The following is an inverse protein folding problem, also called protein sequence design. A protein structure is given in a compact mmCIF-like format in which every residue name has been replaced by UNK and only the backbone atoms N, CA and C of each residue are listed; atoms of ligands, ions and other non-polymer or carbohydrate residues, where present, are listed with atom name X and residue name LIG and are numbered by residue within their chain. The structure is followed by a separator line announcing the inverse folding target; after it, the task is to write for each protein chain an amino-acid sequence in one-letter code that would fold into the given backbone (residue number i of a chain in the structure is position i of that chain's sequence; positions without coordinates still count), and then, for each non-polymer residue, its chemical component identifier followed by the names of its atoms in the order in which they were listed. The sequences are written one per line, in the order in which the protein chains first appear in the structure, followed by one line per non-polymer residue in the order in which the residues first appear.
data_IF_036305991864
#
_entry.id   IF_036305991864
#
_cell.length_a   1.000
_cell.length_b   1.000
_cell.length_c   1.000
_cell.angle_alpha   90.00
_cell.angle_beta   90.00
_cell.angle_gamma   90.00
#
_symmetry.space_group_name_H-M   'P 1'
#
loop_
_entity.id
_entity.type
_entity.pdbx_description
1 polymer ?
#
# COMPACT_ATOMS: atom_id res chain seq x y z
N UNK A 1 5.16 -3.83 13.80
CA UNK A 1 4.03 -3.92 12.62
C UNK A 1 2.94 -2.94 12.87
N UNK A 2 2.81 -2.57 13.54
CA UNK A 2 1.95 -1.26 14.14
C UNK A 2 2.64 -0.06 13.28
N UNK A 3 3.89 0.15 13.77
CA UNK A 3 4.51 1.55 13.57
C UNK A 3 4.65 2.00 12.09
N UNK A 4 5.28 0.52 11.50
CA UNK A 4 5.25 0.56 10.05
C UNK A 4 4.24 0.77 9.30
N UNK A 5 3.20 0.35 9.52
CA UNK A 5 1.91 0.26 8.92
C UNK A 5 1.50 2.24 8.94
N UNK A 6 1.36 2.65 10.11
CA UNK A 6 1.33 4.10 10.32
C UNK A 6 1.97 4.94 9.88
N UNK A 7 3.33 4.99 9.48
CA UNK A 7 4.29 5.38 8.70
C UNK A 7 4.13 5.28 7.29
N UNK A 8 3.60 4.17 6.84
CA UNK A 8 3.40 3.86 5.33
C UNK A 8 1.78 4.55 4.64
N UNK A 9 1.09 4.76 5.93
CA UNK A 9 -0.37 5.08 5.55
C UNK A 9 -0.07 6.58 5.21
N UNK A 10 0.78 7.29 6.67
CA UNK A 10 1.01 8.69 6.02
C UNK A 10 1.42 8.92 5.29
N UNK A 11 2.33 8.18 4.74
CA UNK A 11 3.68 8.30 3.92
C UNK A 11 2.58 8.61 1.82
N UNK A 12 1.98 7.39 2.04
CA UNK A 12 0.86 7.19 0.48
C UNK A 12 -0.26 8.72 1.15
N UNK A 13 -1.24 9.22 2.45
CA UNK A 13 -1.75 10.12 2.23
C UNK A 13 -1.03 11.14 1.68
N UNK A 14 -0.05 11.60 2.34
CA UNK A 14 0.66 12.66 2.20
C UNK A 14 1.31 13.23 0.60
N UNK A 15 1.43 11.66 0.25
CA UNK A 15 1.95 11.85 -0.94
C UNK A 15 0.63 12.17 -2.34
N UNK A 16 -0.37 11.65 -1.90
CA UNK A 16 -1.78 11.80 -2.37
C UNK A 16 -2.40 13.26 -2.64
N UNK A 17 -2.05 13.78 -1.21
CA UNK A 17 -2.55 15.25 -0.77
C UNK A 17 -1.91 16.05 -2.05
N UNK A 18 -0.07 15.76 -2.15
CA UNK A 18 0.58 16.84 -2.16
C UNK A 18 0.00 16.48 -4.36
N UNK A 19 -0.35 15.22 -4.84
CA UNK A 19 -0.59 15.39 -5.64
C UNK A 19 -2.74 15.66 -6.54
N UNK A 20 -2.67 16.21 -4.82
CA UNK A 20 -4.26 16.59 -5.36
C UNK A 20 -4.41 18.63 -4.93
N UNK A 21 -3.06 18.94 -4.40
CA UNK A 21 -2.63 20.20 -4.18
C UNK A 21 -1.64 21.07 -5.60
N UNK A 22 -1.41 20.10 -6.32
CA UNK A 22 -0.36 20.64 -7.59
C UNK A 22 -1.38 20.36 -9.21
N UNK A 23 -1.12 21.60 -9.83
CA UNK A 23 -2.16 21.42 -10.76
C UNK A 23 -2.10 20.55 -11.86
N UNK A 24 -0.74 20.17 -12.03
CA UNK A 24 -0.48 19.48 -13.44
C UNK A 24 -0.40 17.56 -12.65
N UNK A 25 -0.59 17.34 -11.91
CA UNK A 25 -0.38 16.06 -10.88
C UNK A 25 -2.45 15.80 -10.99
N UNK A 26 -2.21 14.28 -11.22
CA UNK A 26 -3.72 13.65 -10.99
C UNK A 26 -2.96 12.58 -9.32
N UNK A 27 -3.81 12.58 -8.43
CA UNK A 27 -4.36 11.59 -7.25
C UNK A 27 -4.36 10.30 -7.61
N UNK A 28 -5.03 9.84 -8.60
CA UNK A 28 -5.26 8.77 -9.68
C UNK A 28 -4.07 8.29 -9.89
N UNK A 29 -3.25 8.72 -10.32
CA UNK A 29 -2.36 8.75 -11.50
C UNK A 29 -0.92 8.41 -9.95
N UNK A 30 -0.77 9.56 -9.22
CA UNK A 30 0.06 9.11 -8.13
C UNK A 30 -0.04 7.81 -7.64
N UNK A 31 -1.26 7.45 -6.98
CA UNK A 31 -1.96 6.14 -6.52
C UNK A 31 -1.52 4.92 -7.16
N UNK A 32 -1.48 4.72 -8.39
CA UNK A 32 -0.77 3.90 -9.37
C UNK A 32 0.32 3.92 -9.26
N UNK A 33 1.20 5.24 -9.56
CA UNK A 33 2.92 5.11 -9.41
C UNK A 33 3.60 4.32 -8.10
N UNK A 34 2.27 4.59 -6.55
CA UNK A 34 3.27 4.30 -5.72
C UNK A 34 3.04 2.94 -5.66
N UNK A 35 1.63 2.28 -6.02
CA UNK A 35 1.90 0.78 -6.10
C UNK A 35 2.66 -0.17 -6.60
N UNK A 36 3.23 1.06 -7.86
CA UNK A 36 4.40 0.64 -8.96
C UNK A 36 5.61 0.08 -8.08
N UNK A 37 5.78 1.71 -7.24
CA UNK A 37 7.01 1.22 -6.63
C UNK A 37 7.03 0.25 -5.40
N UNK A 38 6.14 -0.10 -5.05
CA UNK A 38 5.89 -0.77 -4.06
C UNK A 38 6.30 -2.44 -4.48
N UNK A 39 5.14 -2.45 -5.28
CA UNK A 39 5.34 -4.06 -5.84
C UNK A 39 6.77 -4.21 -6.68
N UNK A 40 7.81 -3.08 -7.19
CA UNK A 40 9.11 -2.96 -7.75
C UNK A 40 9.97 -3.21 -6.49
N UNK A 41 10.02 -2.90 -5.03
CA UNK A 41 10.72 -3.51 -3.58
C UNK A 41 9.85 -4.88 -3.39
N UNK A 42 9.37 -5.51 -3.65
CA UNK A 42 8.46 -6.70 -3.00
C UNK A 42 9.26 -7.94 -4.03
N UNK A 43 9.29 -7.12 -5.24
CA UNK A 43 9.65 -8.57 -6.50
C UNK A 43 11.18 -8.78 -6.41
N UNK A 44 12.15 -7.84 -5.71
CA UNK A 44 13.58 -8.02 -5.12
C UNK A 44 13.43 -9.50 -4.63
N UNK A 45 12.93 -9.82 -3.74
CA UNK A 45 12.92 -10.77 -2.86
C UNK A 45 11.58 -11.74 -2.29
N UNK A 46 10.97 -11.93 -3.78
CA UNK A 46 10.11 -12.49 -4.00
C UNK A 46 9.65 -13.00 -4.86
N UNK A 47 8.40 -14.08 -4.98
CA UNK A 47 8.33 -14.60 -6.66
C UNK A 47 7.08 -13.92 -6.85
N UNK A 48 6.60 -14.02 -7.84
CA UNK A 48 5.82 -13.26 -8.68
C UNK A 48 4.21 -14.47 -7.93
N UNK A 49 4.62 -15.30 -7.85
CA UNK A 49 3.05 -15.83 -6.80
C UNK A 49 2.97 -15.53 -5.54
N UNK A 50 4.17 -15.30 -4.84
CA UNK A 50 4.39 -14.63 -3.51
C UNK A 50 4.08 -13.47 -3.46
N UNK A 51 3.75 -12.61 -4.39
CA UNK A 51 3.47 -10.90 -4.54
C UNK A 51 1.61 -10.96 -4.70
N UNK A 52 1.58 -11.90 -5.83
CA UNK A 52 0.18 -12.03 -6.22
C UNK A 52 -0.89 -12.72 -4.95
N UNK A 53 -0.23 -13.30 -4.17
CA UNK A 53 -1.26 -14.17 -2.48
C UNK A 53 -1.30 -12.85 -1.79
N UNK A 54 0.01 -12.42 -2.13
CA UNK A 54 -0.34 -10.82 -0.79
C UNK A 54 -0.96 -10.14 -1.11
N UNK A 55 -0.74 -9.77 -2.26
CA UNK A 55 -2.53 -8.82 -3.01
C UNK A 55 -3.49 -9.16 -2.89
N UNK A 56 -3.79 -10.57 -2.94
CA UNK A 56 -5.10 -11.20 -2.77
C UNK A 56 -5.26 -10.97 -1.62
N UNK A 57 -4.78 -11.38 -0.51
CA UNK A 57 -5.27 -11.33 1.02
C UNK A 57 -5.26 -9.73 1.30
N UNK A 58 -4.35 -8.48 0.92
CA UNK A 58 -4.49 -7.24 1.34
C UNK A 58 -6.20 -6.59 0.61
N UNK A 59 -6.60 -7.06 -0.63
CA UNK A 59 -7.94 -7.11 -1.32
C UNK A 59 -8.63 -7.27 -0.48
N UNK A 60 -8.49 -8.79 0.24
CA UNK A 60 -9.66 -9.30 0.87
C UNK A 60 -9.77 -8.47 1.92
N UNK A 61 -8.92 -8.02 2.80
CA UNK A 61 -9.06 -7.40 4.25
C UNK A 61 -9.39 -6.28 3.89
N UNK A 62 -9.55 -5.45 2.63
CA UNK A 62 -9.93 -3.84 2.58
C UNK A 62 -11.63 -4.14 2.25
N UNK A 63 -12.14 -5.36 1.86
CA UNK A 63 -13.75 -5.81 1.62
C UNK A 63 -14.01 -5.81 3.26
N UNK A 64 -13.35 -6.15 3.86
CA UNK A 64 -14.09 -6.76 5.89
C UNK A 64 -13.62 -5.60 6.24
N UNK A 65 -14.35 -5.42 7.47
CA UNK A 65 -14.06 -4.53 8.37
C UNK A 65 -12.70 -5.32 9.21
N UNK A 66 -11.24 -3.78 9.21
CA UNK A 66 -10.15 -4.33 9.92
C UNK A 66 -10.10 -5.22 11.36
N UNK A 67 -10.56 -6.60 11.29
CA UNK A 67 -10.09 -7.28 12.41
C UNK A 67 -8.23 -7.11 12.42
N UNK A 68 -7.57 -6.29 13.09
CA UNK A 68 -6.48 -6.41 13.31
C UNK A 68 -6.58 -7.58 14.37
N UNK A 69 -6.49 -8.78 13.60
CA UNK A 69 -6.63 -9.76 14.27
C UNK A 69 -4.51 -10.13 14.98
N UNK A 70 -4.12 -8.78 15.93
CA UNK A 70 -2.86 -9.53 16.93
C UNK A 70 -2.54 -10.74 17.11
N UNK A 71 -2.58 -11.75 16.69
CA UNK A 71 -1.78 -13.00 16.86
C UNK A 71 -0.95 -12.88 17.84
N UNK A 72 -0.49 -12.71 19.07
CA UNK A 72 0.69 -12.88 19.69
C UNK A 72 1.88 -13.51 19.23
N UNK A 73 2.66 -12.81 18.61
CA UNK A 73 3.92 -13.01 19.53
C UNK A 73 4.76 -12.01 19.54
#
# INVERSE_FOLDING_TARGET
MAGEYTIATKLVADAVKEAKDTHSMCPETMANALLGQVLSQMSKNKTRADVESYINFELDNLGGEFMIATRGC
#
